data_IF_311810645103
#
_entry.id   IF_311810645103
#
_cell.length_a   1.000
_cell.length_b   1.000
_cell.length_c   1.000
_cell.angle_alpha   90.00
_cell.angle_beta   90.00
_cell.angle_gamma   90.00
#
_symmetry.space_group_name_H-M   'P 1'
#
loop_
_entity.id
_entity.type
_entity.pdbx_description
1 polymer ?
#
# COMPACT_ATOMS: atom_id res chain seq x y z
N UNK A 1 -6.12 14.11 -9.46
CA UNK A 1 -5.84 15.61 -8.91
C UNK A 1 -6.55 14.65 -7.12
N UNK A 2 -5.71 15.02 -5.90
CA UNK A 2 -6.42 14.80 -4.71
C UNK A 2 -7.63 15.21 -4.82
N UNK A 3 -8.66 14.66 -3.78
CA UNK A 3 -9.83 14.52 -3.24
C UNK A 3 -10.08 16.10 -2.37
N UNK A 4 -11.29 16.68 -2.44
CA UNK A 4 -11.60 17.56 -1.26
C UNK A 4 -11.29 17.54 0.12
N UNK A 5 -10.86 18.47 0.91
CA UNK A 5 -10.88 18.36 2.20
C UNK A 5 -12.31 17.47 2.63
N UNK A 6 -13.53 17.73 2.20
CA UNK A 6 -14.72 17.44 2.70
C UNK A 6 -14.67 16.16 1.97
N UNK A 7 -14.87 15.56 0.95
CA UNK A 7 -14.38 13.95 0.18
C UNK A 7 -13.80 13.19 1.13
N UNK A 8 -12.34 13.68 1.67
CA UNK A 8 -11.26 13.39 2.88
C UNK A 8 -11.93 12.45 3.81
N UNK A 9 -12.62 13.69 4.36
CA UNK A 9 -13.48 13.35 5.89
C UNK A 9 -14.36 12.50 5.71
N UNK A 10 -15.40 12.68 4.79
CA UNK A 10 -16.05 11.66 4.25
C UNK A 10 -15.71 10.29 4.07
N UNK A 11 -14.66 9.69 3.44
CA UNK A 11 -14.23 8.63 2.62
C UNK A 11 -13.47 8.27 3.95
N UNK A 12 -13.05 9.36 5.12
CA UNK A 12 -12.85 8.55 6.42
C UNK A 12 -13.70 7.74 7.38
N UNK A 13 -14.85 8.25 7.04
CA UNK A 13 -15.58 7.83 8.02
C UNK A 13 -16.24 6.73 7.23
N UNK A 14 -16.48 6.65 6.22
CA UNK A 14 -16.52 5.66 5.27
C UNK A 14 -15.65 4.48 6.17
N UNK A 15 -14.88 4.45 5.59
CA UNK A 15 -13.31 3.53 6.03
C UNK A 15 -13.38 3.14 7.70
N UNK A 16 -13.66 3.97 8.42
CA UNK A 16 -13.63 3.65 9.77
C UNK A 16 -15.36 2.59 9.90
N UNK A 17 -16.08 2.99 9.35
CA UNK A 17 -17.67 1.81 9.18
C UNK A 17 -17.35 0.55 8.69
N UNK A 18 -16.52 0.52 7.59
CA UNK A 18 -16.03 -0.69 6.86
C UNK A 18 -14.72 -1.47 7.55
N UNK A 19 -13.84 -0.84 8.43
CA UNK A 19 -13.07 -1.40 9.12
C UNK A 19 -13.65 -2.50 10.17
N UNK A 20 -15.09 -2.25 11.14
CA UNK A 20 -15.58 -2.06 12.00
C UNK A 20 -16.24 -3.94 11.31
N UNK A 21 -16.29 -3.63 10.33
CA UNK A 21 -17.64 -4.99 9.56
C UNK A 21 -16.25 -6.20 8.80
N UNK A 22 -15.42 -5.53 8.25
CA UNK A 22 -14.57 -6.31 7.98
C UNK A 22 -13.05 -6.35 7.89
N UNK A 23 -12.23 -7.32 9.29
CA UNK A 23 -11.04 -7.02 9.52
C UNK A 23 -9.84 -6.71 8.38
N UNK A 24 -8.87 -5.76 8.93
CA UNK A 24 -8.13 -5.70 7.69
C UNK A 24 -7.26 -6.73 7.48
N UNK A 25 -6.85 -7.24 8.36
CA UNK A 25 -6.37 -8.50 9.01
C UNK A 25 -5.86 -9.00 7.81
N UNK A 26 -7.35 -9.82 7.62
CA UNK A 26 -7.37 -10.74 6.60
C UNK A 26 -6.93 -10.45 5.07
N UNK A 27 -6.69 -9.43 4.99
CA UNK A 27 -5.96 -8.87 3.52
C UNK A 27 -4.72 -9.03 3.64
N UNK A 28 -3.95 -8.40 4.99
CA UNK A 28 -2.73 -8.45 5.44
C UNK A 28 -1.95 -9.89 5.38
N UNK A 29 -3.02 -10.23 5.62
CA UNK A 29 -2.31 -12.15 5.68
C UNK A 29 -2.14 -12.87 4.68
N UNK A 30 -2.75 -12.48 3.24
CA UNK A 30 -2.61 -12.67 1.98
C UNK A 30 -1.41 -12.59 1.63
N UNK A 31 -0.62 -10.86 2.43
CA UNK A 31 0.21 -10.47 1.45
C UNK A 31 1.79 -10.71 2.25
N UNK A 32 1.79 -11.64 2.74
CA UNK A 32 2.52 -12.82 3.47
C UNK A 32 3.76 -11.83 4.13
N UNK A 33 3.47 -11.01 5.03
CA UNK A 33 4.05 -10.06 5.90
C UNK A 33 4.89 -10.56 6.94
N UNK A 34 6.15 -10.29 7.25
CA UNK A 34 7.21 -11.13 8.23
C UNK A 34 7.44 -10.23 9.30
N UNK A 35 8.24 -10.27 10.39
CA UNK A 35 8.75 -9.96 11.83
C UNK A 35 10.34 -9.17 10.35
N UNK A 36 10.57 -7.34 11.06
CA UNK A 36 11.63 -7.06 10.41
C UNK A 36 11.51 -6.81 8.82
N UNK A 37 10.46 -6.97 8.15
CA UNK A 37 9.98 -6.62 7.04
C UNK A 37 9.84 -4.78 6.75
N UNK A 38 10.80 -4.11 5.55
CA UNK A 38 10.04 -3.20 5.22
C UNK A 38 9.00 -3.23 3.95
N UNK A 39 7.86 -2.36 4.48
CA UNK A 39 6.51 -2.47 4.13
C UNK A 39 6.15 -0.94 3.53
N UNK A 40 5.52 -0.69 2.13
CA UNK A 40 5.52 0.51 2.12
C UNK A 40 3.89 0.20 1.75
N UNK A 41 2.97 1.25 2.13
CA UNK A 41 1.33 1.60 1.90
C UNK A 41 1.20 2.42 1.04
N UNK A 42 1.33 2.12 -0.19
CA UNK A 42 1.30 2.99 -1.29
C UNK A 42 -0.64 3.37 -1.56
N UNK A 43 -0.87 4.41 -1.19
CA UNK A 43 -2.03 5.20 -1.26
C UNK A 43 -2.90 4.94 0.47
N UNK A 44 -1.76 5.05 1.52
CA UNK A 44 -2.31 4.92 2.99
C UNK A 44 -3.34 5.49 3.79
N UNK A 45 -4.15 6.56 2.68
CA UNK A 45 -5.24 7.09 3.27
C UNK A 45 -5.22 7.42 4.65
N UNK A 46 -6.32 7.50 4.86
CA UNK A 46 -6.26 7.90 7.34
C UNK A 46 -5.38 6.67 7.86
N UNK A 47 -4.57 5.68 7.37
CA UNK A 47 -4.00 4.86 8.35
C UNK A 47 -4.63 3.70 8.37
N UNK A 48 -5.94 3.40 7.74
CA UNK A 48 -6.13 2.02 8.20
C UNK A 48 -5.58 1.08 8.63
N UNK A 49 -4.47 0.42 7.79
CA UNK A 49 -3.32 -0.91 7.64
C UNK A 49 -2.31 -0.41 8.89
N UNK A 50 -2.36 0.88 9.41
CA UNK A 50 -1.25 1.12 10.13
C UNK A 50 -0.95 0.24 11.09
N UNK A 51 -1.71 0.09 12.38
CA UNK A 51 -1.93 -0.79 13.10
C UNK A 51 -1.83 -1.75 13.00
N UNK A 52 -2.55 -2.82 12.07
CA UNK A 52 -1.93 -4.01 12.05
C UNK A 52 -0.74 -4.20 11.12
N UNK A 53 -0.20 -3.60 10.43
CA UNK A 53 1.47 -3.60 9.85
C UNK A 53 2.16 -3.22 11.06
N UNK A 54 2.47 -2.62 12.11
CA UNK A 54 2.74 -2.13 13.11
C UNK A 54 2.80 -3.71 14.10
N UNK A 55 2.09 -4.34 14.32
CA UNK A 55 1.91 -5.77 14.68
C UNK A 55 2.57 -6.73 13.92
N UNK A 56 2.17 -6.65 12.53
CA UNK A 56 3.16 -7.58 11.81
C UNK A 56 4.82 -7.45 11.26
N UNK A 57 4.94 -6.37 11.13
CA UNK A 57 6.64 -5.86 10.87
C UNK A 57 7.07 -6.23 12.39
N UNK A 58 6.11 -6.01 13.42
CA UNK A 58 7.01 -5.84 14.87
C UNK A 58 8.04 -4.46 14.86
N UNK A 59 8.99 -4.19 15.82
CA UNK A 59 9.92 -3.42 16.44
C UNK A 59 11.11 -3.24 15.49
N UNK A 60 11.49 -4.27 14.90
CA UNK A 60 12.69 -4.19 13.53
C UNK A 60 12.42 -3.61 12.35
N UNK A 61 11.03 -4.05 11.97
CA UNK A 61 10.92 -4.04 10.74
C UNK A 61 10.71 -2.38 10.57
N UNK A 62 10.19 -2.10 9.27
CA UNK A 62 9.75 -0.76 8.36
C UNK A 62 8.50 -0.11 7.86
N UNK A 63 7.34 0.75 8.26
CA UNK A 63 6.74 1.10 7.53
C UNK A 63 6.89 2.29 6.72
N UNK A 64 6.97 2.21 5.02
CA UNK A 64 6.55 3.66 4.55
C UNK A 64 5.35 3.46 4.29
N UNK A 65 4.40 4.99 4.68
CA UNK A 65 2.83 5.10 4.13
C UNK A 65 3.07 6.39 3.38
N UNK A 66 2.59 6.50 2.40
CA UNK A 66 2.65 7.03 0.99
C UNK A 66 1.08 7.51 0.96
N UNK A 67 0.73 8.83 0.47
CA UNK A 67 -0.37 9.19 0.13
C UNK A 67 0.04 10.93 -0.75
N UNK A 68 -0.59 11.05 -1.64
CA UNK A 68 -0.98 12.22 -2.64
C UNK A 68 -1.40 13.36 -1.61
N UNK A 69 -2.25 13.05 -0.39
CA UNK A 69 -3.06 13.58 0.14
C UNK A 69 -2.31 14.50 1.35
N UNK A 70 -2.29 15.19 1.66
CA UNK A 70 -1.67 16.32 3.20
C UNK A 70 -2.36 15.92 4.04
N UNK A 71 -3.48 15.25 4.08
CA UNK A 71 -4.30 15.24 5.49
C UNK A 71 -4.69 13.56 5.77
N UNK A 72 -4.08 12.77 4.59
CA UNK A 72 -3.44 11.51 4.88
C UNK A 72 -2.02 11.28 5.86
N UNK A 73 -1.55 11.83 5.66
CA UNK A 73 0.20 12.40 6.04
C UNK A 73 0.06 12.94 7.53
N UNK A 74 -0.84 13.81 7.86
CA UNK A 74 -1.30 14.24 8.98
C UNK A 74 -1.87 13.19 9.66
N UNK A 75 -2.89 12.41 9.13
CA UNK A 75 -3.18 11.54 10.09
C UNK A 75 -2.42 10.30 10.30
N UNK A 76 -1.91 9.80 9.46
CA UNK A 76 -0.54 9.21 9.87
C UNK A 76 -0.06 9.27 11.18
N UNK A 77 1.06 10.77 10.85
CA UNK A 77 1.61 11.41 11.91
C UNK A 77 0.80 11.73 13.46
N UNK A 78 -0.31 11.68 13.61
CA UNK A 78 -1.65 11.39 14.85
C UNK A 78 -0.98 10.28 15.33
N UNK A 79 -1.13 9.14 14.34
CA UNK A 79 -1.50 7.94 14.78
C UNK A 79 -0.02 7.25 15.45
N UNK A 80 0.40 8.07 14.73
CA UNK A 80 2.29 7.37 15.22
C UNK A 80 2.62 7.82 16.52
N UNK A 81 2.11 9.42 16.76
CA UNK A 81 2.59 10.18 17.67
C UNK A 81 1.82 9.81 19.25
N UNK A 82 0.21 9.61 18.94
CA UNK A 82 -0.28 8.84 19.94
C UNK A 82 -0.27 7.64 20.49
N UNK A 83 0.56 6.52 19.64
CA UNK A 83 0.79 5.35 20.00
C UNK A 83 2.82 4.99 20.32
N UNK A 84 3.22 6.72 20.18
CA UNK A 84 4.44 5.97 20.22
C UNK A 84 5.51 5.34 19.21
N UNK A 85 4.58 5.11 18.44
CA UNK A 85 5.53 4.08 17.06
C UNK A 85 6.95 5.21 16.02
N UNK A 86 8.01 4.14 16.41
CA UNK A 86 9.00 4.75 15.94
C UNK A 86 9.48 4.57 14.68
N UNK A 87 8.79 2.84 13.81
CA UNK A 87 9.48 2.33 12.95
C UNK A 87 8.27 3.21 11.41
N UNK A 88 7.81 3.72 11.54
CA UNK A 88 7.05 5.05 10.35
C UNK A 88 7.44 5.70 9.97
N UNK A 89 7.78 6.22 8.29
CA UNK A 89 7.82 6.83 7.54
C UNK A 89 7.23 7.38 6.43
N UNK A 90 6.45 8.61 7.22
CA UNK A 90 5.58 9.23 5.74
C UNK A 90 6.02 9.80 4.91
N UNK A 91 5.37 9.74 3.43
CA UNK A 91 5.91 10.10 2.44
C UNK A 91 4.55 10.49 1.65
N UNK A 92 4.84 11.98 0.72
CA UNK A 92 3.88 12.96 0.51
C UNK A 92 4.52 13.10 -0.96
N UNK A 93 3.67 11.74 -1.64
CA UNK A 93 4.27 11.78 -3.26
C UNK A 93 2.63 11.07 -4.20
N UNK A 94 2.60 11.78 -5.10
CA UNK A 94 2.04 10.64 -6.67
C UNK A 94 2.24 9.52 -6.78
N UNK A 95 3.83 9.51 -7.04
CA UNK A 95 4.58 8.29 -7.18
C UNK A 95 5.90 8.47 -7.42
N UNK A 96 6.94 9.21 -6.76
CA UNK A 96 7.98 8.85 -6.25
C UNK A 96 8.18 8.93 -4.86
N UNK A 97 8.74 7.38 -4.37
CA UNK A 97 8.92 7.35 -3.06
C UNK A 97 10.13 7.83 -2.48
N UNK A 98 11.42 8.17 -2.90
CA UNK A 98 12.36 8.27 -2.87
C UNK A 98 13.30 7.46 -1.99
N UNK A 99 12.86 6.24 -2.39
CA UNK A 99 13.21 5.33 -1.31
C UNK A 99 14.59 4.41 -2.23
N UNK A 100 15.43 3.79 -1.54
CA UNK A 100 15.82 3.56 -2.48
C UNK A 100 16.17 2.13 -3.20
N UNK A 101 16.66 1.60 -4.14
CA UNK A 101 16.54 0.41 -5.33
C UNK A 101 16.22 -0.80 -4.39
N UNK A 102 15.92 -1.67 -4.32
CA UNK A 102 15.38 -3.10 -3.94
C UNK A 102 15.67 -3.43 -2.44
N UNK A 103 14.61 -2.18 -1.59
CA UNK A 103 14.81 -1.44 0.24
C UNK A 103 13.73 -2.36 0.76
N UNK A 104 12.60 -2.65 -0.27
CA UNK A 104 10.91 -2.95 0.10
C UNK A 104 10.58 -4.31 0.15
N UNK A 105 10.35 -5.29 1.19
CA UNK A 105 10.23 -6.45 0.90
C UNK A 105 8.48 -6.73 0.48
N UNK A 106 8.03 -5.66 1.17
CA UNK A 106 6.11 -5.73 0.66
C UNK A 106 5.52 -4.58 0.38
N UNK A 107 5.01 -4.11 -0.65
CA UNK A 107 4.04 -3.10 -1.92
C UNK A 107 2.67 -3.30 -1.07
N UNK A 108 2.10 -2.86 -0.46
CA UNK A 108 0.49 -2.94 -0.37
C UNK A 108 0.01 -1.93 -1.39
N UNK A 109 -1.14 -2.59 -2.51
CA UNK A 109 -1.72 -1.30 -3.53
C UNK A 109 -3.20 -1.96 -3.24
N UNK A 110 -3.58 -0.98 -2.80
CA UNK A 110 -4.91 -0.88 -2.29
C UNK A 110 -5.80 -0.14 -2.71
N UNK A 111 -6.81 -0.56 -3.79
CA UNK A 111 -7.68 0.64 -3.81
C UNK A 111 -7.20 1.99 -4.33
N UNK A 112 -6.51 1.96 -5.31
CA UNK A 112 -5.12 3.43 -5.62
C UNK A 112 -5.50 3.17 -7.47
N UNK A 113 -5.11 2.14 -7.53
CA UNK A 113 -4.65 2.04 -8.96
C UNK A 113 -5.75 2.67 -10.01
N UNK A 114 -6.79 2.21 -9.46
CA UNK A 114 -8.19 2.87 -10.64
C UNK A 114 -8.14 4.57 -10.36
N UNK A 115 -7.25 5.25 -9.60
CA UNK A 115 -7.10 6.97 -9.56
C UNK A 115 -6.01 7.20 -10.12
N UNK A 116 -5.07 6.16 -10.36
CA UNK A 116 -3.78 6.91 -10.99
C UNK A 116 -4.01 7.77 -12.04
N UNK A 117 -2.93 8.67 -12.45
CA UNK A 117 -3.40 9.90 -13.68
C UNK A 117 -1.65 9.39 -14.45
N UNK A 118 -0.98 8.26 -13.77
CA UNK A 118 0.28 7.86 -14.21
C UNK A 118 0.49 6.38 -13.76
N UNK A 119 -0.09 5.34 -14.16
CA UNK A 119 -0.10 3.89 -13.66
C UNK A 119 1.50 3.19 -13.81
N UNK A 120 1.86 3.74 -15.20
CA UNK A 120 2.85 3.08 -15.38
C UNK A 120 4.35 3.54 -15.21
N UNK A 121 4.01 4.89 -14.16
CA UNK A 121 5.27 5.43 -13.91
C UNK A 121 5.43 4.96 -12.62
N UNK A 122 4.12 4.85 -11.80
CA UNK A 122 4.00 3.98 -10.09
C UNK A 122 4.77 2.46 -10.48
N UNK A 123 4.17 1.80 -11.38
CA UNK A 123 4.64 0.49 -11.50
C UNK A 123 5.64 0.73 -11.67
N UNK A 124 6.55 1.50 -12.35
CA UNK A 124 8.19 1.35 -12.51
C UNK A 124 8.78 1.77 -11.75
N UNK A 125 8.06 2.57 -10.56
CA UNK A 125 8.78 2.67 -9.07
C UNK A 125 8.67 2.11 -8.36
N UNK A 126 7.46 1.16 -8.03
CA UNK A 126 7.42 -0.26 -7.20
C UNK A 126 8.39 -1.11 -7.65
N UNK A 127 8.53 -1.62 -8.89
CA UNK A 127 9.82 -2.99 -9.51
C UNK A 127 10.55 -1.96 -9.05
N UNK A 128 11.13 -0.89 -9.23
CA UNK A 128 12.71 -0.39 -8.51
C UNK A 128 12.78 -0.42 -7.42
N UNK A 129 12.07 -0.20 -6.33
CA UNK A 129 12.04 -0.37 -4.90
C UNK A 129 11.94 -1.49 -4.34
N UNK A 130 10.85 -2.47 -4.64
CA UNK A 130 11.15 -3.86 -4.70
C UNK A 130 12.59 -4.60 -4.41
N UNK A 131 12.36 -5.72 -3.58
CA UNK A 131 13.93 -6.42 -3.84
C UNK A 131 13.51 -7.63 -4.79
N UNK A 132 14.45 -8.28 -5.15
CA UNK A 132 14.39 -9.38 -5.92
C UNK A 132 13.18 -10.57 -5.18
N UNK A 133 12.83 -11.21 -3.97
CA UNK A 133 12.17 -11.55 -3.64
C UNK A 133 10.89 -10.80 -2.77
N UNK A 134 11.15 -9.84 -3.42
CA UNK A 134 9.49 -8.70 -2.63
C UNK A 134 8.34 -9.36 -3.18
N UNK A 135 7.23 -8.74 -2.92
CA UNK A 135 5.91 -8.55 -3.40
C UNK A 135 5.32 -7.91 -3.24
N UNK A 136 4.53 -7.26 -4.75
CA UNK A 136 3.28 -6.15 -4.65
C UNK A 136 1.86 -6.91 -4.30
N UNK A 137 1.63 -6.84 -3.11
CA UNK A 137 0.02 -7.15 -2.87
C UNK A 137 -0.81 -6.02 -3.27
N UNK A 138 -1.92 -6.36 -4.35
CA UNK A 138 -2.51 -5.98 -4.96
C UNK A 138 -4.33 -6.26 -4.96
N UNK A 139 -4.86 -5.06 -4.76
CA UNK A 139 -6.27 -5.55 -4.75
C UNK A 139 -7.04 -4.17 -4.97
N UNK A 140 -8.25 -4.30 -6.00
CA UNK A 140 -9.27 -3.00 -6.62
C UNK A 140 -10.09 -3.14 -6.80
N UNK A 141 -11.15 -3.35 -5.82
CA UNK A 141 -12.79 -3.40 -5.74
C UNK A 141 -12.95 -2.70 -6.83
N UNK A 142 -12.75 -1.59 -7.89
CA UNK A 142 -13.36 -0.70 -8.46
C UNK A 142 -12.88 -1.50 -10.23
N UNK A 143 -12.36 -2.35 -9.85
CA UNK A 143 -11.77 -3.52 -11.26
C UNK A 143 -11.84 -4.27 -11.37
N UNK A 144 -12.32 -4.69 -12.49
CA UNK A 144 -12.31 -6.27 -12.70
C UNK A 144 -11.07 -7.32 -12.64
N UNK A 145 -10.91 -8.35 -12.21
CA UNK A 145 -9.72 -9.29 -12.33
C UNK A 145 -8.82 -9.44 -13.75
N UNK A 146 -9.43 -9.80 -14.44
CA UNK A 146 -8.55 -9.80 -15.80
C UNK A 146 -8.19 -8.06 -16.17
N UNK A 147 -9.19 -7.26 -15.67
CA UNK A 147 -7.99 -6.21 -16.35
C UNK A 147 -7.09 -5.93 -15.76
N UNK A 148 -7.38 -6.33 -14.25
CA UNK A 148 -5.90 -5.89 -13.04
C UNK A 148 -4.76 -6.23 -13.53
N UNK A 149 -5.10 -8.09 -14.06
CA UNK A 149 -4.21 -8.70 -14.39
C UNK A 149 -3.40 -8.19 -15.71
N UNK A 150 -4.16 -7.99 -16.47
CA UNK A 150 -3.51 -7.31 -17.77
C UNK A 150 -2.49 -5.75 -17.60
N UNK A 151 -3.48 -5.15 -17.23
CA UNK A 151 -2.75 -3.67 -16.79
C UNK A 151 -0.72 -3.89 -15.75
N UNK A 152 -1.30 -4.90 -14.95
CA UNK A 152 0.14 -5.10 -14.11
C UNK A 152 0.74 -5.83 -14.59
N UNK A 153 0.59 -7.00 -15.47
CA UNK A 153 1.33 -8.03 -16.31
C UNK A 153 2.06 -7.67 -17.49
N UNK A 154 0.99 -7.06 -18.06
CA UNK A 154 1.22 -6.75 -19.39
C UNK A 154 2.30 -5.08 -19.88
N UNK A 155 2.98 -4.77 -18.39
CA UNK A 155 3.95 -3.51 -18.33
C UNK A 155 5.28 -4.55 -18.63
N UNK A 156 5.12 -5.74 -18.93
CA UNK A 156 6.54 -6.80 -18.36
C UNK A 156 7.44 -6.34 -17.09
N UNK A 157 6.94 -5.49 -16.25
CA UNK A 157 7.58 -5.80 -14.78
C UNK A 157 7.10 -6.31 -13.96
N UNK A 158 5.99 -7.01 -13.85
CA UNK A 158 5.43 -7.92 -13.00
C UNK A 158 5.08 -9.04 -13.76
N UNK A 159 5.09 -10.14 -12.45
CA UNK A 159 4.36 -11.62 -13.19
C UNK A 159 3.53 -11.95 -11.72
N UNK A 160 2.73 -12.47 -12.05
CA UNK A 160 1.60 -13.14 -10.69
C UNK A 160 2.03 -14.61 -10.43
N UNK A 161 1.91 -14.79 -9.05
CA UNK A 161 2.71 -15.28 -8.47
C UNK A 161 1.85 -16.41 -7.43
N UNK A 162 0.60 -15.71 -7.33
CA UNK A 162 -0.59 -16.15 -6.40
C UNK A 162 -1.79 -15.31 -6.49
N UNK A 163 -2.65 -15.50 -6.54
CA UNK A 163 -4.66 -15.07 -6.06
C UNK A 163 -4.52 -15.77 -4.87
N UNK A 164 -4.77 -14.68 -3.90
CA UNK A 164 -5.75 -15.21 -2.64
C UNK A 164 -7.06 -14.75 -2.68
N UNK A 165 -8.06 -14.51 -1.64
CA UNK A 165 -9.32 -14.22 -1.51
C UNK A 165 -9.45 -12.71 -2.09
N UNK A 166 -8.84 -12.09 -1.18
CA UNK A 166 -9.06 -10.37 -1.49
C UNK A 166 -7.99 -9.63 -2.46
N UNK A 167 -6.64 -10.40 -2.67
CA UNK A 167 -5.79 -9.88 -3.28
C UNK A 167 -4.89 -10.80 -4.01
N UNK A 168 -4.17 -10.25 -5.24
CA UNK A 168 -3.08 -10.95 -6.26
C UNK A 168 -2.08 -10.47 -5.89
N UNK A 169 -0.56 -11.77 -5.56
CA UNK A 169 0.34 -11.35 -5.93
C UNK A 169 1.13 -11.25 -6.52
N UNK A 170 1.99 -10.62 -6.84
CA UNK A 170 3.16 -10.17 -8.07
C UNK A 170 4.44 -10.19 -7.64
N UNK A 171 5.54 -10.89 -7.63
CA UNK A 171 6.46 -10.63 -8.16
C UNK A 171 7.07 -9.49 -9.09
N UNK A 172 8.25 -8.72 -9.40
CA UNK A 172 9.06 -8.37 -9.76
C UNK A 172 9.59 -9.29 -11.24
N UNK A 173 9.37 -9.03 -12.41
CA UNK A 173 10.72 -9.79 -13.33
C UNK A 173 12.39 -8.70 -13.30
N UNK A 174 12.78 -9.74 -13.98
CA UNK A 174 14.44 -9.63 -14.09
C UNK A 174 14.87 -8.35 -15.33
#
# INVERSE_FOLDING_TARGET
>A
MPISITGFRIMKLMFKVRDLLRPRLDVLQEAKIQHGFSVLDFGCGPGGYIMPLVELVGPSGQIYALDIHPLAIRDIKKITERNGIQNIVTIESDCNTGLPDNSVDTVLFYDVFHDLARPNDVLRELHRILKAEGILSFSDHHMKEDEVLQRITGTGLFRVIGNGKKTHSFAKTD
#
